data_IF_370245504499
#
_entry.id   IF_370245504499
#
_cell.length_a   1.000
_cell.length_b   1.000
_cell.length_c   1.000
_cell.angle_alpha   90.00
_cell.angle_beta   90.00
_cell.angle_gamma   90.00
#
_symmetry.space_group_name_H-M   'P 1'
#
loop_
_entity.id
_entity.type
_entity.pdbx_description
1 polymer ?
#
# COMPACT_ATOMS: atom_id res chain seq x y z
N UNK A 1 -0.21 16.11 -3.53
CA UNK A 1 -0.18 14.88 -4.00
C UNK A 1 -1.62 13.94 -3.88
N UNK A 2 -1.97 13.38 -4.41
CA UNK A 2 -3.00 12.35 -4.30
C UNK A 2 -3.13 10.89 -5.01
N UNK A 3 -3.51 10.20 -4.12
CA UNK A 3 -4.05 8.93 -5.09
C UNK A 3 -5.53 8.71 -5.15
N UNK A 4 -5.70 8.16 -5.94
CA UNK A 4 -7.08 7.90 -6.48
C UNK A 4 -7.00 5.92 -7.60
N UNK A 5 -8.01 5.61 -6.95
CA UNK A 5 -8.09 3.99 -7.96
C UNK A 5 -9.33 3.35 -7.08
N UNK A 6 -9.45 2.11 -7.46
CA UNK A 6 -10.49 0.70 -6.88
C UNK A 6 -9.83 0.03 -6.14
N UNK A 7 -10.53 -0.15 -4.63
CA UNK A 7 -10.14 -1.16 -3.43
C UNK A 7 -10.43 -2.15 -3.77
N UNK A 8 -8.94 -3.10 -3.65
CA UNK A 8 -9.11 -4.04 -3.13
C UNK A 8 -9.04 -4.37 -1.67
N UNK A 9 -9.77 -5.23 -1.03
CA UNK A 9 -10.02 -5.15 0.59
C UNK A 9 -9.61 -6.76 0.82
N UNK A 10 -8.96 -6.46 1.97
CA UNK A 10 -8.43 -7.55 2.79
C UNK A 10 -8.43 -7.55 4.46
N UNK A 11 -8.57 -8.66 5.00
CA UNK A 11 -8.64 -8.64 6.49
C UNK A 11 -7.33 -8.35 7.11
N UNK A 12 -7.32 -9.16 8.50
CA UNK A 12 -6.63 -9.33 8.93
C UNK A 12 -5.49 -9.66 9.26
N UNK A 13 -3.89 -9.47 9.67
CA UNK A 13 -2.95 -9.75 9.44
C UNK A 13 -2.53 -10.77 8.24
N UNK A 14 -2.42 -9.75 7.32
CA UNK A 14 -2.12 -9.90 5.93
C UNK A 14 -0.44 -9.76 6.13
N UNK A 15 0.27 -11.08 6.52
CA UNK A 15 1.55 -11.07 6.49
C UNK A 15 2.48 -11.07 5.43
N UNK A 16 3.50 -10.48 5.22
CA UNK A 16 4.55 -10.34 4.59
C UNK A 16 5.15 -11.92 2.97
N UNK A 17 4.35 -13.22 3.68
CA UNK A 17 4.54 -14.52 3.16
C UNK A 17 3.88 -14.05 2.31
N UNK A 18 2.28 -13.96 2.77
CA UNK A 18 1.10 -13.49 1.47
C UNK A 18 0.93 -12.39 1.04
N UNK A 19 1.61 -11.61 0.85
CA UNK A 19 2.04 -10.38 0.07
C UNK A 19 2.89 -10.89 -0.88
N UNK A 20 4.04 -11.82 -1.19
CA UNK A 20 4.78 -12.18 -1.70
C UNK A 20 5.79 -13.25 -1.13
N UNK A 21 5.02 -14.90 -1.68
CA UNK A 21 6.00 -15.95 -0.98
C UNK A 21 6.95 -16.18 -1.38
N UNK A 22 7.66 -17.03 -0.34
CA UNK A 22 9.04 -17.16 0.00
C UNK A 22 10.03 -17.62 -1.27
N UNK A 23 8.77 -18.72 -2.16
CA UNK A 23 9.76 -18.52 -3.46
C UNK A 23 10.14 -18.13 -4.74
N UNK A 24 9.35 -16.67 -4.28
CA UNK A 24 9.30 -15.93 -5.04
C UNK A 24 10.75 -14.95 -4.81
N UNK A 25 11.08 -15.20 -3.75
CA UNK A 25 12.69 -14.10 -3.05
C UNK A 25 13.78 -14.18 -3.73
N UNK A 26 14.16 -15.13 -4.57
CA UNK A 26 15.79 -15.24 -4.90
C UNK A 26 15.57 -14.37 -6.33
N UNK A 27 14.66 -13.61 -6.72
CA UNK A 27 14.36 -12.52 -7.42
C UNK A 27 14.30 -10.96 -6.91
N UNK A 28 14.88 -10.41 -7.43
CA UNK A 28 14.45 -8.90 -6.84
C UNK A 28 14.13 -7.81 -7.88
N UNK A 29 14.05 -8.15 -8.92
CA UNK A 29 12.97 -7.42 -10.42
C UNK A 29 11.72 -6.79 -9.67
N UNK A 30 11.26 -5.77 -9.53
CA UNK A 30 10.21 -5.08 -9.34
C UNK A 30 8.92 -5.92 -10.10
N UNK A 31 9.86 -6.21 -11.38
CA UNK A 31 8.18 -6.39 -12.30
C UNK A 31 7.75 -7.91 -12.12
N UNK A 32 9.07 -8.52 -11.69
CA UNK A 32 8.65 -10.14 -11.97
C UNK A 32 7.85 -10.30 -10.25
N UNK A 33 8.30 -9.67 -8.95
CA UNK A 33 7.98 -9.53 -7.86
C UNK A 33 6.48 -9.33 -8.13
N UNK A 34 5.69 -8.32 -9.17
CA UNK A 34 4.71 -7.36 -8.96
C UNK A 34 3.52 -8.97 -9.81
N UNK A 35 4.41 -9.41 -10.47
CA UNK A 35 3.33 -10.92 -11.57
C UNK A 35 3.09 -11.91 -10.15
N UNK A 36 3.33 -11.57 -8.95
CA UNK A 36 3.16 -13.03 -7.95
C UNK A 36 2.65 -12.04 -6.85
N UNK A 37 2.05 -10.74 -6.99
CA UNK A 37 1.88 -9.58 -5.62
C UNK A 37 0.72 -10.52 -5.10
N UNK A 38 0.40 -10.72 -4.01
CA UNK A 38 -0.83 -11.87 -3.12
C UNK A 38 -1.27 -12.59 -4.20
N UNK A 39 -0.67 -13.59 -3.98
CA UNK A 39 -1.20 -14.43 -5.22
C UNK A 39 -1.50 -15.53 -4.27
N UNK A 40 -0.80 -15.99 -3.18
CA UNK A 40 -1.57 -16.75 -2.24
C UNK A 40 -3.19 -16.43 -1.51
N UNK A 41 -3.15 -15.31 -1.46
CA UNK A 41 -4.70 -14.49 -0.94
C UNK A 41 -5.95 -14.28 -1.94
N UNK A 42 -5.08 -14.06 -3.54
CA UNK A 42 -6.29 -13.64 -3.94
C UNK A 42 -5.38 -13.48 -5.50
N UNK A 43 -5.48 -14.31 -6.21
CA UNK A 43 -5.43 -15.10 -7.31
C UNK A 43 -5.32 -14.17 -8.74
N UNK A 44 -6.72 -13.64 -8.41
CA UNK A 44 -7.54 -12.64 -9.21
C UNK A 44 -6.65 -11.33 -8.86
N UNK A 45 -6.04 -10.50 -7.88
CA UNK A 45 -5.44 -9.50 -8.01
C UNK A 45 -4.51 -8.81 -9.19
N UNK A 46 -3.71 -10.00 -9.64
CA UNK A 46 -2.78 -9.39 -10.30
C UNK A 46 -3.47 -8.86 -12.05
N UNK A 47 -4.27 -10.02 -12.33
CA UNK A 47 -4.61 -9.66 -12.88
C UNK A 47 -6.24 -8.70 -13.41
N UNK A 48 -6.27 -8.26 -12.19
CA UNK A 48 -7.54 -6.89 -12.03
C UNK A 48 -6.64 -5.63 -11.57
N UNK A 49 -5.62 -5.74 -11.16
CA UNK A 49 -4.91 -4.41 -10.20
C UNK A 49 -4.73 -3.33 -11.28
N UNK A 50 -5.32 -2.32 -11.45
CA UNK A 50 -4.01 -1.34 -12.23
C UNK A 50 -3.93 -0.53 -11.75
N UNK A 51 -2.99 0.43 -12.73
CA UNK A 51 -2.18 1.20 -11.66
C UNK A 51 -2.97 2.21 -11.37
N UNK A 52 -2.75 2.64 -9.81
CA UNK A 52 -3.36 3.66 -9.21
C UNK A 52 -4.21 3.05 -8.38
N UNK A 53 -4.84 1.81 -8.47
CA UNK A 53 -5.63 1.22 -7.52
C UNK A 53 -5.32 1.06 -6.03
N UNK A 54 -6.06 0.83 -4.81
CA UNK A 54 -5.43 0.84 -3.49
C UNK A 54 -5.93 -0.87 -2.83
N UNK A 55 -5.02 -0.60 -2.27
CA UNK A 55 -5.41 -2.29 -0.60
C UNK A 55 -6.03 -1.26 0.30
N UNK A 56 -7.23 -1.64 0.73
CA UNK A 56 -7.20 -1.56 2.05
C UNK A 56 -7.63 -2.87 3.02
N UNK A 57 -7.14 -2.54 3.57
CA UNK A 57 -7.04 -3.64 4.79
C UNK A 57 -7.42 -3.65 6.00
N UNK A 58 -7.56 -4.82 7.23
CA UNK A 58 -7.25 -4.39 8.46
C UNK A 58 -6.50 -4.31 9.78
N UNK A 59 -6.49 -4.92 10.70
CA UNK A 59 -5.07 -4.76 12.08
C UNK A 59 -3.63 -5.90 11.56
N UNK A 60 -2.72 -5.24 11.52
CA UNK A 60 -1.31 -5.46 11.35
C UNK A 60 -0.86 -6.11 9.91
N UNK A 61 -1.44 -5.21 9.07
CA UNK A 61 -0.79 -5.73 7.86
C UNK A 61 0.47 -5.23 7.67
N UNK A 62 0.95 -6.55 6.82
CA UNK A 62 2.41 -6.50 6.24
C UNK A 62 3.32 -7.34 7.80
N UNK A 63 2.44 -7.82 8.35
CA UNK A 63 3.42 -8.92 9.52
C UNK A 63 4.21 -9.97 8.88
N UNK A 64 4.83 -10.55 10.46
CA UNK A 64 5.58 -11.48 9.86
C UNK A 64 7.00 -11.06 9.46
N UNK A 65 8.19 -11.51 8.68
CA UNK A 65 9.08 -11.58 8.31
C UNK A 65 9.56 -10.20 7.89
N UNK A 66 10.84 -9.56 7.87
CA UNK A 66 10.80 -8.29 7.55
C UNK A 66 11.48 -8.24 6.03
N UNK A 67 10.13 -8.50 5.07
CA UNK A 67 11.13 -8.87 4.29
C UNK A 67 11.03 -7.32 3.17
N UNK A 68 11.61 -6.60 2.47
CA UNK A 68 11.77 -5.40 1.35
C UNK A 68 10.69 -5.31 0.57
N UNK A 69 10.87 -7.14 -0.09
CA UNK A 69 10.13 -7.72 -1.32
C UNK A 69 8.98 -7.32 -0.99
N UNK A 70 8.28 -7.28 -0.01
CA UNK A 70 6.53 -7.21 0.10
C UNK A 70 6.31 -5.89 -0.72
N UNK A 71 6.72 -4.63 0.07
CA UNK A 71 5.89 -3.64 -0.26
C UNK A 71 6.70 -3.16 -1.75
N UNK A 72 7.91 -3.32 -2.16
CA UNK A 72 8.06 -3.10 -3.71
C UNK A 72 7.22 -4.20 -4.42
N UNK A 73 7.10 -5.53 -4.50
CA UNK A 73 5.90 -6.24 -4.91
C UNK A 73 4.55 -5.62 -4.77
N UNK A 74 4.02 -5.10 -4.21
CA UNK A 74 2.36 -4.28 -3.77
C UNK A 74 2.89 -3.05 -4.72
N UNK A 75 3.85 -1.73 -4.55
CA UNK A 75 4.22 -0.43 -5.55
C UNK A 75 4.45 -1.15 -6.85
N UNK A 76 5.05 -1.87 -7.32
CA UNK A 76 5.04 -2.72 -8.57
C UNK A 76 3.79 -2.96 -9.40
N UNK A 77 2.99 -3.49 -8.63
CA UNK A 77 2.03 -3.82 -9.21
C UNK A 77 0.66 -2.95 -9.67
N UNK A 78 1.25 -1.35 -8.82
CA UNK A 78 0.60 -0.40 -9.91
C UNK A 78 -0.38 0.38 -8.44
N UNK A 79 -0.46 -0.32 -7.04
CA UNK A 79 -0.92 0.35 -6.07
C UNK A 79 -0.24 1.52 -5.43
N UNK A 80 -1.40 2.76 -5.57
CA UNK A 80 -1.10 3.96 -5.40
C UNK A 80 -1.15 4.56 -3.70
N UNK A 81 -1.27 3.63 -3.40
CA UNK A 81 -1.50 3.65 -1.40
C UNK A 81 -2.44 2.27 -0.65
N UNK A 82 -1.93 2.10 0.47
CA UNK A 82 -2.25 1.12 1.48
C UNK A 82 -2.96 1.02 2.32
N UNK A 83 -4.00 1.52 2.66
CA UNK A 83 -4.49 1.82 3.68
C UNK A 83 -5.41 0.89 4.66
N UNK A 84 -4.69 1.01 5.84
CA UNK A 84 -5.40 -0.06 6.80
C UNK A 84 -5.67 0.37 8.16
N UNK A 85 -6.14 -0.62 9.27
CA UNK A 85 -6.46 0.08 10.44
C UNK A 85 -5.07 -0.12 10.90
N UNK A 86 -4.23 -0.84 11.13
CA UNK A 86 -2.81 -0.60 11.65
C UNK A 86 -1.98 -1.51 10.93
N UNK A 87 -0.18 -1.23 11.00
CA UNK A 87 0.63 -1.86 10.00
C UNK A 87 1.67 -2.19 11.15
N UNK A 88 2.39 -3.26 10.40
CA UNK A 88 3.44 -3.84 10.98
C UNK A 88 4.47 -2.59 10.97
N UNK A 89 5.53 -2.61 12.12
CA UNK A 89 6.71 -1.38 12.44
C UNK A 89 7.41 -1.54 11.04
N UNK A 90 7.74 -2.80 10.65
CA UNK A 90 9.01 -2.77 9.62
C UNK A 90 8.19 -2.71 8.40
N UNK A 91 7.05 -3.20 8.35
CA UNK A 91 6.63 -3.52 7.14
C UNK A 91 6.42 -1.82 6.79
N UNK A 92 6.12 -0.64 7.30
CA UNK A 92 5.37 0.81 7.57
C UNK A 92 6.45 1.64 7.00
N UNK A 93 7.93 0.78 8.01
CA UNK A 93 8.98 1.20 7.56
C UNK A 93 9.47 1.41 6.06
N UNK A 94 9.62 -0.21 5.95
CA UNK A 94 10.44 -0.20 4.39
C UNK A 94 9.20 0.33 3.03
N UNK A 95 8.07 0.22 3.45
CA UNK A 95 6.92 1.14 2.27
C UNK A 95 7.43 2.53 2.46
N UNK A 96 7.46 3.19 3.16
CA UNK A 96 8.21 4.86 3.22
C UNK A 96 8.86 4.64 2.63
N UNK A 97 10.06 3.91 2.83
CA UNK A 97 11.82 4.03 2.17
C UNK A 97 11.77 3.75 0.74
N UNK A 98 10.74 2.91 0.48
CA UNK A 98 11.10 2.57 -1.13
C UNK A 98 9.57 3.36 -1.76
N UNK A 99 8.91 4.50 -0.79
CA UNK A 99 8.21 5.39 -1.66
C UNK A 99 6.53 5.17 -2.27
N UNK A 100 5.98 4.19 -1.21
CA UNK A 100 4.90 3.53 -1.69
C UNK A 100 3.83 3.94 -0.45
N UNK A 101 3.34 5.10 -0.63
CA UNK A 101 2.28 5.79 0.38
C UNK A 101 1.47 4.62 1.75
N UNK A 102 1.41 4.59 2.40
CA UNK A 102 0.43 4.31 3.57
C UNK A 102 0.12 5.23 4.34
N UNK A 103 -1.63 4.54 4.78
CA UNK A 103 -2.03 5.23 5.89
C UNK A 103 -2.76 4.13 7.04
N UNK A 104 -2.41 4.82 8.44
CA UNK A 104 -3.11 4.19 9.53
C UNK A 104 -4.82 5.03 9.64
N UNK A 105 -5.56 3.94 9.16
CA UNK A 105 -6.75 5.06 9.55
C UNK A 105 -8.10 3.88 9.90
N UNK A 106 -8.25 3.45 10.81
CA UNK A 106 -9.34 2.57 11.81
C UNK A 106 -10.74 3.10 11.09
N UNK A 107 -11.36 3.66 10.81
CA UNK A 107 -12.66 4.17 9.98
C UNK A 107 -12.50 4.24 8.67
N UNK A 108 -11.72 4.49 7.92
CA UNK A 108 -11.52 3.85 6.55
C UNK A 108 -11.06 2.41 6.41
N UNK A 109 -10.88 2.02 7.20
CA UNK A 109 -10.51 0.29 6.75
C UNK A 109 -11.91 -0.16 7.48
N UNK A 110 -12.63 -0.24 7.90
CA UNK A 110 -14.12 -0.14 8.46
C UNK A 110 -15.10 -0.02 7.26
N UNK A 111 -15.47 1.24 7.09
CA UNK A 111 -16.00 2.18 6.16
C UNK A 111 -16.10 1.57 4.65
N UNK A 112 -14.66 1.38 4.07
CA UNK A 112 -14.56 1.22 2.84
C UNK A 112 -14.50 -0.39 2.29
N UNK A 113 -15.15 -0.90 1.50
CA UNK A 113 -15.94 -2.11 0.78
C UNK A 113 -15.04 -2.11 -0.70
N UNK A 114 -14.63 -3.81 -1.02
CA UNK A 114 -13.54 -3.54 -2.39
C UNK A 114 -14.76 -3.54 -3.27
N UNK A 115 -14.00 -2.93 -4.27
CA UNK A 115 -14.67 -2.36 -5.58
C UNK A 115 -15.06 -0.94 -5.52
N UNK A 116 -14.95 -0.23 -4.40
CA UNK A 116 -15.64 1.10 -4.09
C UNK A 116 -13.72 2.40 -4.57
N UNK A 117 -14.40 2.88 -5.07
CA UNK A 117 -13.17 3.84 -5.75
C UNK A 117 -13.32 4.64 -4.62
N UNK A 118 -11.93 5.21 -4.34
CA UNK A 118 -11.33 5.91 -3.09
C UNK A 118 -10.46 7.08 -3.90
N UNK A 119 -10.43 7.98 -3.34
CA UNK A 119 -9.21 9.08 -3.70
C UNK A 119 -8.60 9.59 -2.18
N UNK A 120 -7.35 9.63 -1.84
CA UNK A 120 -6.95 10.01 -0.96
C UNK A 120 -5.61 11.40 -0.95
N UNK A 121 -6.35 12.55 -0.35
CA UNK A 121 -5.37 13.78 -0.09
C UNK A 121 -3.92 13.51 0.83
N UNK A 122 -2.82 13.39 -0.22
CA UNK A 122 -1.70 13.18 1.21
C UNK A 122 -1.07 14.48 1.88
N UNK A 123 -1.63 15.36 1.55
CA UNK A 123 -1.09 16.73 2.24
C UNK A 123 -1.97 17.06 3.76
N UNK A 124 -3.56 16.78 3.45
CA UNK A 124 -4.56 16.85 4.22
C UNK A 124 -4.93 15.54 5.28
N UNK A 125 -4.32 13.99 4.32
CA UNK A 125 -4.99 12.89 4.99
C UNK A 125 -6.21 12.47 4.93
N UNK A 126 -7.27 13.27 4.06
CA UNK A 126 -8.30 13.08 3.96
C UNK A 126 -8.31 11.80 2.97
N UNK A 127 -9.00 11.04 3.05
CA UNK A 127 -10.09 9.80 2.31
C UNK A 127 -10.86 10.14 1.93
N UNK A 128 -11.35 10.46 0.77
CA UNK A 128 -12.94 10.15 0.61
C UNK A 128 -13.10 9.27 -0.41
N UNK A 129 -14.13 7.99 -0.16
CA UNK A 129 -14.71 7.17 -0.35
C UNK A 129 -15.92 8.01 -1.70
N UNK A 130 -15.49 7.96 -2.72
CA UNK A 130 -16.24 8.60 -4.01
C UNK A 130 -17.73 7.48 -4.22
N UNK A 131 -18.05 5.92 -4.14
CA UNK A 131 -18.80 5.37 -4.72
C UNK A 131 -19.79 5.45 -3.64
N UNK A 132 -19.20 5.85 -2.06
CA UNK A 132 -20.37 5.75 -0.87
C UNK A 132 -20.73 7.47 -0.50
N UNK A 133 -20.23 8.57 -0.94
CA UNK A 133 -19.79 9.25 -0.58
C UNK A 133 -19.37 10.19 0.78
N UNK A 134 -18.68 8.91 1.51
CA UNK A 134 -18.14 9.34 2.80
C UNK A 134 -16.55 9.95 2.79
N UNK A 135 -16.03 10.32 3.54
CA UNK A 135 -15.14 10.86 3.80
C UNK A 135 -14.51 10.42 5.41
N UNK A 136 -12.99 10.19 5.08
CA UNK A 136 -12.38 10.03 6.41
C UNK A 136 -11.10 10.93 6.99
N UNK A 137 -10.54 11.00 7.85
CA UNK A 137 -9.13 11.51 8.02
C UNK A 137 -8.08 10.73 9.05
N UNK A 138 -6.91 10.42 7.89
CA UNK A 138 -6.29 9.41 8.42
C UNK A 138 -4.72 10.77 8.96
N UNK A 139 -3.45 10.14 9.28
CA UNK A 139 -2.97 10.81 9.86
C UNK A 139 -2.55 11.19 8.25
N UNK A 140 -1.70 12.63 8.49
CA UNK A 140 -1.19 13.39 7.38
C UNK A 140 -0.16 13.31 7.38
N UNK A 141 1.27 12.98 6.36
CA UNK A 141 2.05 12.58 6.36
C UNK A 141 3.33 13.57 7.20
N UNK A 142 4.45 13.64 7.65
CA UNK A 142 4.68 15.19 7.86
C UNK A 142 5.94 15.23 6.54
N UNK A 143 6.41 16.67 6.26
CA UNK A 143 6.66 17.06 5.16
C UNK A 143 8.10 16.22 4.16
N UNK A 144 8.82 15.68 5.05
CA UNK A 144 9.87 14.64 4.89
C UNK A 144 9.51 14.04 4.36
N UNK A 145 8.33 12.65 4.94
CA UNK A 145 8.00 11.64 4.34
C UNK A 145 7.22 11.70 2.73
N UNK A 146 6.63 12.81 2.65
CA UNK A 146 5.87 13.40 1.26
C UNK A 146 7.15 13.49 0.64
N UNK A 147 8.44 13.55 0.84
CA UNK A 147 9.45 14.13 0.04
C UNK A 147 9.80 12.95 -0.46
N UNK A 148 10.18 12.14 0.55
CA UNK A 148 10.72 10.06 0.56
C UNK A 148 9.73 9.82 -0.64
N UNK A 149 8.63 10.05 -0.68
CA UNK A 149 7.21 9.58 -1.62
C UNK A 149 7.10 9.97 -2.90
N UNK A 150 7.67 11.43 -3.24
CA UNK A 150 7.52 12.14 -4.10
C UNK A 150 8.51 11.81 -5.19
N UNK A 151 10.09 11.49 -4.57
CA UNK A 151 10.88 10.71 -5.34
C UNK A 151 10.76 9.36 -5.17
N UNK A 152 9.98 8.62 -4.79
CA UNK A 152 10.21 7.30 -4.99
C UNK A 152 10.98 6.87 -4.19
N UNK A 153 11.26 7.25 -3.23
CA UNK A 153 12.12 6.36 -1.91
C UNK A 153 12.92 7.07 -1.58
N UNK A 154 13.81 6.45 -0.60
CA UNK A 154 14.61 7.28 0.64
C UNK A 154 16.07 7.42 -0.43
N UNK A 155 16.06 6.39 -1.01
CA UNK A 155 17.53 6.77 -1.69
C UNK A 155 17.18 7.41 -2.96
N UNK A 156 16.58 7.62 -3.89
CA UNK A 156 16.71 8.53 -4.85
C UNK A 156 15.80 9.48 -3.95
N UNK A 157 15.32 10.38 -2.69
CA UNK A 157 15.50 11.03 -1.98
C UNK A 157 16.90 11.97 -1.94
N UNK A 158 17.84 10.84 -0.98
CA UNK A 158 19.18 11.68 -0.78
C UNK A 158 20.01 11.59 -2.14
N UNK A 159 20.09 10.67 -3.52
CA UNK A 159 20.43 11.28 -4.54
C UNK A 159 20.18 12.77 -5.29
N UNK A 160 18.72 12.96 -4.95
CA UNK A 160 17.90 14.35 -5.72
C UNK A 160 18.61 15.36 -4.76
N UNK A 161 18.98 15.06 -3.56
CA UNK A 161 19.10 16.43 -2.56
C UNK A 161 19.70 17.49 -3.11
#
# INVERSE_FOLDING_TARGET
MNAKGTVFKYGDNVDTDVIIPARYLNSSDPAELATHCMEDIDKEFVKKVKKGDLIVADKNFGCGSSREHAPIAIKAAGVSCVIAETFARIFYRNAINIGLPIIECPEAAKGIEAGDEVEVDFDSGVITNLTKGTKFKGQAFPEFMQKIIAAKGLVNYINNK
#
